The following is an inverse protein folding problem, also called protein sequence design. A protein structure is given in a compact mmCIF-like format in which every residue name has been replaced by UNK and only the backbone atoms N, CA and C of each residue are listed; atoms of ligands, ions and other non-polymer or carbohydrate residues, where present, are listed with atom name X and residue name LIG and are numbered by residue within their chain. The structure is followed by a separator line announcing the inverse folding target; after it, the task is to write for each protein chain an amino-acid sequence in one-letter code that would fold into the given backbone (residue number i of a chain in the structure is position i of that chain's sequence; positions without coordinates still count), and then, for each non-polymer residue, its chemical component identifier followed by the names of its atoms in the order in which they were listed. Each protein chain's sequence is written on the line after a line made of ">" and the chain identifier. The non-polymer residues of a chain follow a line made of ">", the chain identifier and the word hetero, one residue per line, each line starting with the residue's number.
data_IF_467885609886
#
_entry.id   IF_467885609886
#
_cell.length_a   1.000
_cell.length_b   1.000
_cell.length_c   1.000
_cell.angle_alpha   90.00
_cell.angle_beta   90.00
_cell.angle_gamma   90.00
#
_symmetry.space_group_name_H-M   'P 1'
#
loop_
_entity.id
_entity.type
_entity.pdbx_description
1 polymer ?
#
# COMPACT_ATOMS: atom_id res chain seq x y z
N UNK A 1 16.83 -18.79 -18.53
CA UNK A 1 15.82 -18.74 -17.08
C UNK A 1 15.23 -16.56 -17.94
N UNK A 2 13.74 -17.53 -18.64
CA UNK A 2 13.90 -16.17 -18.85
C UNK A 2 12.58 -15.96 -17.57
N UNK A 3 12.21 -14.23 -16.73
CA UNK A 3 11.98 -14.11 -16.01
C UNK A 3 10.11 -13.71 -16.10
N UNK A 4 10.32 -14.50 -14.67
CA UNK A 4 8.66 -14.64 -14.24
C UNK A 4 8.40 -13.54 -14.44
N UNK A 5 6.65 -13.75 -14.96
CA UNK A 5 5.93 -12.47 -15.61
C UNK A 5 6.32 -11.51 -14.68
N UNK A 6 7.07 -10.08 -14.88
CA UNK A 6 7.07 -8.99 -14.25
C UNK A 6 5.42 -8.32 -14.98
N UNK A 7 5.18 -9.27 -14.40
CA UNK A 7 2.87 -8.55 -14.20
C UNK A 7 2.92 -7.02 -13.28
N UNK A 8 3.26 -6.36 -13.79
CA UNK A 8 2.71 -5.04 -13.37
C UNK A 8 2.96 -4.91 -12.14
N UNK A 9 4.62 -4.29 -12.01
CA UNK A 9 5.10 -4.28 -10.52
C UNK A 9 4.20 -3.70 -9.25
N UNK A 10 3.05 -3.35 -9.30
CA UNK A 10 1.91 -2.94 -7.63
C UNK A 10 1.03 -3.89 -7.65
N UNK A 11 1.87 -4.58 -6.66
CA UNK A 11 0.89 -5.92 -6.06
C UNK A 11 -0.72 -5.46 -5.27
N UNK A 12 -0.96 -5.38 -5.40
CA UNK A 12 -2.78 -5.33 -4.55
C UNK A 12 -2.18 -5.97 -3.00
N UNK A 13 -2.16 -4.78 -2.02
CA UNK A 13 -1.83 -5.59 -0.41
C UNK A 13 -2.45 -4.50 0.29
N UNK A 14 -3.26 -5.43 1.39
CA UNK A 14 -3.45 -5.11 2.70
C UNK A 14 -2.70 -4.88 3.51
N UNK A 15 -3.22 -3.73 4.23
CA UNK A 15 -2.46 -2.87 5.18
C UNK A 15 -1.86 -3.82 6.39
N UNK A 16 -3.30 -4.42 6.67
CA UNK A 16 -2.54 -5.94 7.73
C UNK A 16 -1.47 -6.58 7.43
N UNK A 17 -1.26 -6.66 6.07
CA UNK A 17 0.00 -7.41 5.60
C UNK A 17 1.30 -6.80 6.03
N UNK A 18 0.99 -5.59 5.63
CA UNK A 18 2.42 -4.52 6.08
C UNK A 18 2.95 -4.78 7.46
N UNK A 19 1.61 -4.99 8.25
CA UNK A 19 1.64 -4.73 9.71
C UNK A 19 2.03 -6.29 10.29
N UNK A 20 2.15 -7.54 9.70
CA UNK A 20 2.32 -8.79 9.87
C UNK A 20 3.43 -9.16 9.01
N UNK A 21 4.21 -8.27 8.48
CA UNK A 21 5.54 -8.50 7.90
C UNK A 21 5.74 -7.53 7.06
N UNK A 22 6.57 -6.67 7.83
CA UNK A 22 6.69 -5.10 7.54
C UNK A 22 8.05 -5.02 6.61
N UNK A 23 9.53 -5.93 7.40
CA UNK A 23 10.38 -6.05 6.23
C UNK A 23 10.81 -6.69 5.01
N UNK A 24 9.21 -7.85 4.96
CA UNK A 24 8.93 -8.39 3.49
C UNK A 24 8.09 -7.58 2.78
N UNK A 25 7.66 -6.13 3.17
CA UNK A 25 7.17 -5.54 1.96
C UNK A 25 8.09 -4.19 1.51
N UNK A 26 9.08 -4.30 2.44
CA UNK A 26 10.14 -2.62 2.47
C UNK A 26 10.97 -2.76 0.93
N UNK A 27 11.13 -2.10 0.23
CA UNK A 27 11.52 -1.76 -1.47
C UNK A 27 10.39 -2.59 -2.02
N UNK A 28 9.56 -3.23 -1.81
CA UNK A 28 8.10 -3.59 -2.94
C UNK A 28 7.68 -2.22 -3.12
N UNK A 29 7.04 -1.95 -4.72
CA UNK A 29 6.16 -1.81 -5.58
C UNK A 29 4.66 -2.18 -4.70
N UNK A 30 4.10 -1.21 -4.35
CA UNK A 30 2.61 -1.56 -3.76
C UNK A 30 1.44 -0.90 -4.34
N UNK A 31 0.22 -1.48 -4.25
CA UNK A 31 -0.81 -1.19 -4.54
C UNK A 31 -2.06 -1.24 -2.96
N UNK A 32 -2.04 0.28 -2.74
CA UNK A 32 -3.18 0.12 -1.18
C UNK A 32 -4.16 0.31 -1.65
N UNK A 33 -5.53 0.02 -0.83
CA UNK A 33 -6.48 0.71 -0.98
C UNK A 33 -7.03 1.43 0.26
N UNK A 34 -7.45 2.30 0.81
CA UNK A 34 -7.74 2.58 2.35
C UNK A 34 -8.88 4.09 2.21
N UNK A 35 -8.72 4.50 3.49
CA UNK A 35 -9.66 5.64 4.16
C UNK A 35 -8.66 7.02 4.04
N UNK A 36 -8.74 7.98 3.25
CA UNK A 36 -7.63 9.04 3.77
C UNK A 36 -8.54 9.79 5.08
N UNK A 37 -7.40 9.73 5.92
CA UNK A 37 -7.51 10.25 7.23
C UNK A 37 -7.26 11.44 7.75
N UNK A 38 -5.28 11.85 7.14
CA UNK A 38 -5.27 12.75 7.88
C UNK A 38 -4.50 13.63 6.46
N UNK A 39 -4.32 14.37 5.76
CA UNK A 39 -3.35 15.23 5.10
C UNK A 39 -2.36 16.49 5.99
N UNK A 40 -1.30 16.65 5.62
CA UNK A 40 -0.86 17.73 6.03
C UNK A 40 0.47 17.95 5.00
N UNK A 41 0.23 19.30 4.02
CA UNK A 41 0.63 19.83 2.79
C UNK A 41 2.08 19.92 3.32
N UNK A 42 2.30 20.68 4.16
CA UNK A 42 3.65 21.21 4.57
C UNK A 42 4.93 19.97 4.74
N UNK A 43 4.53 19.25 5.17
CA UNK A 43 5.26 17.83 5.46
C UNK A 43 5.02 16.75 4.23
N UNK A 44 4.32 17.37 3.33
CA UNK A 44 3.54 16.30 2.13
C UNK A 44 3.38 15.01 3.28
N UNK A 45 2.47 14.97 3.85
CA UNK A 45 2.28 13.54 4.76
C UNK A 45 0.48 13.24 4.32
N UNK A 46 0.35 12.26 4.33
CA UNK A 46 -0.98 11.69 4.45
C UNK A 46 -1.08 10.21 4.89
N UNK A 47 -2.09 9.99 5.85
CA UNK A 47 -2.06 8.88 6.50
C UNK A 47 -3.59 7.78 6.32
N UNK A 48 -3.79 6.69 5.71
CA UNK A 48 -4.50 6.19 5.14
C UNK A 48 -4.87 5.39 6.59
N UNK A 49 -6.12 4.99 6.18
CA UNK A 49 -6.97 3.65 7.48
C UNK A 49 -7.59 2.47 6.43
N UNK A 50 -7.53 1.27 6.56
CA UNK A 50 -7.98 0.32 6.25
C UNK A 50 -8.61 -0.68 7.02
N UNK A 51 -9.94 -0.66 6.88
CA UNK A 51 -10.61 -1.75 7.92
C UNK A 51 -10.58 -3.41 7.14
N UNK A 52 -10.54 -4.23 8.24
CA UNK A 52 -10.66 -5.42 7.83
C UNK A 52 -11.15 -6.42 8.94
N UNK A 53 -12.02 -7.13 8.71
CA UNK A 53 -11.93 -8.15 9.40
C UNK A 53 -12.23 -7.36 11.05
N UNK A 54 -13.15 -6.40 11.35
CA UNK A 54 -13.54 -5.58 12.23
C UNK A 54 -11.83 -4.98 13.21
N UNK A 55 -10.68 -4.77 12.51
CA UNK A 55 -9.73 -4.94 12.51
C UNK A 55 -8.84 -3.80 11.89
N UNK A 56 -8.30 -2.30 12.10
CA UNK A 56 -8.57 -1.23 11.72
C UNK A 56 -6.84 -0.85 11.76
N UNK A 57 -6.69 -0.96 10.17
CA UNK A 57 -4.60 -0.77 9.93
C UNK A 57 -4.15 0.06 9.61
N UNK A 58 -3.26 1.06 9.74
CA UNK A 58 -2.84 2.39 9.13
C UNK A 58 -1.26 2.38 8.26
N UNK A 59 -1.26 3.04 7.51
CA UNK A 59 0.04 3.56 7.20
C UNK A 59 0.03 5.04 6.99
N UNK A 60 1.38 5.47 7.09
CA UNK A 60 1.79 6.67 6.53
C UNK A 60 2.15 6.99 5.42
N UNK A 61 1.75 7.81 4.44
CA UNK A 61 1.93 8.24 2.89
C UNK A 61 3.13 9.52 2.03
N UNK A 62 3.79 9.17 1.93
CA UNK A 62 4.77 10.28 1.60
C UNK A 62 4.09 10.85 -0.16
N UNK A 63 4.19 12.24 0.37
CA UNK A 63 2.86 12.57 -1.05
C UNK A 63 3.75 13.96 -1.82
N UNK A 64 5.35 13.57 -1.91
CA UNK A 64 6.02 14.92 -1.96
C UNK A 64 6.13 14.44 -3.83
N UNK A 65 6.32 13.08 -4.37
CA UNK A 65 5.70 13.44 -5.49
C UNK A 65 4.59 13.26 -6.35
N UNK A 66 3.51 13.53 -5.99
CA UNK A 66 2.77 13.51 -5.87
C UNK A 66 1.67 14.82 -6.27
N UNK A 67 2.28 15.72 -5.46
CA UNK A 67 1.85 16.69 -5.01
C UNK A 67 0.74 17.21 -4.15
N UNK A 68 0.26 18.31 -4.18
CA UNK A 68 -1.04 18.88 -3.28
C UNK A 68 -2.32 18.13 -3.33
N UNK A 69 -2.37 16.99 -2.98
CA UNK A 69 -3.28 15.94 -2.93
C UNK A 69 -4.72 16.66 -2.03
N UNK A 70 -4.38 17.17 -1.30
CA UNK A 70 -5.63 17.93 -0.73
C UNK A 70 -6.15 18.86 -1.41
N UNK A 71 -5.65 19.16 -2.81
CA UNK A 71 -6.66 20.10 -3.49
C UNK A 71 -8.09 18.90 -4.50
N UNK A 72 -7.65 17.83 -4.50
CA UNK A 72 -8.70 17.02 -4.75
C UNK A 72 -9.32 15.92 -4.50
N UNK A 73 -8.95 15.35 -2.79
CA UNK A 73 -9.39 14.69 -1.86
C UNK A 73 -9.49 15.76 -0.62
N UNK A 74 -10.68 14.52 0.21
CA UNK A 74 -11.33 14.96 1.39
C UNK A 74 -11.17 13.93 2.47
N UNK A 75 -10.81 14.70 3.66
CA UNK A 75 -10.77 13.56 4.55
C UNK A 75 -11.85 13.04 4.48
N UNK A 76 -11.71 10.98 4.46
CA UNK A 76 -12.58 10.03 4.78
C UNK A 76 -12.77 9.65 3.39
N UNK A 77 -12.30 10.34 2.49
CA UNK A 77 -12.34 9.33 0.53
C UNK A 77 -11.76 8.17 1.12
N UNK A 78 -12.43 7.54 -0.09
CA UNK A 78 -11.56 6.54 -0.39
C UNK A 78 -10.56 6.61 -1.31
N UNK A 79 -9.52 6.07 -0.99
CA UNK A 79 -8.37 6.79 -2.17
C UNK A 79 -7.28 5.44 -2.96
N UNK A 80 -6.92 4.72 -3.26
CA UNK A 80 -6.48 4.12 -4.15
C UNK A 80 -4.44 4.57 -4.38
N UNK A 81 -4.03 4.14 -3.43
CA UNK A 81 -2.45 4.56 -3.50
C UNK A 81 -1.36 3.37 -3.80
N UNK A 82 -0.56 3.86 -5.06
CA UNK A 82 0.93 2.90 -5.73
C UNK A 82 1.61 3.73 -5.22
N UNK A 83 2.92 3.05 -5.18
CA UNK A 83 4.10 3.54 -4.71
C UNK A 83 4.69 2.76 -4.16
N UNK A 84 6.38 2.91 -3.58
CA UNK A 84 7.38 1.93 -2.93
C UNK A 84 7.02 1.96 -1.34
N UNK A 85 7.39 1.07 -0.47
CA UNK A 85 7.22 0.74 0.47
C UNK A 85 8.63 0.92 0.98
N UNK A 86 8.87 2.01 2.05
CA UNK A 86 10.29 2.19 2.02
C UNK A 86 10.52 2.66 3.65
N UNK A 87 11.44 2.20 4.50
CA UNK A 87 11.46 2.93 6.20
C UNK A 87 12.07 4.54 5.74
N UNK A 88 11.22 5.06 6.61
CA UNK A 88 11.43 6.75 7.17
C UNK A 88 12.43 6.79 8.40
N UNK A 89 13.63 7.17 8.56
CA UNK A 89 14.15 7.99 9.65
C UNK A 89 13.55 8.56 10.47
N UNK A 90 13.14 8.68 11.83
CA UNK A 90 12.87 9.84 13.00
C UNK A 90 13.65 10.21 13.35
N UNK A 91 15.11 9.80 12.92
CA UNK A 91 15.64 10.48 14.21
C UNK A 91 16.67 11.87 13.43
N UNK A 92 15.55 12.63 14.07
CA UNK A 92 15.76 14.00 14.65
C UNK A 92 14.46 14.34 14.92
N UNK A 93 14.37 16.20 14.49
CA UNK A 93 12.51 16.93 14.95
C UNK A 93 11.67 16.16 13.54
N UNK A 94 11.52 14.84 13.67
CA UNK A 94 10.79 14.17 12.59
C UNK A 94 9.48 14.85 11.69
N UNK A 95 9.20 14.81 10.84
CA UNK A 95 8.39 15.53 10.16
C UNK A 95 6.47 15.51 10.90
N UNK A 96 7.10 13.74 11.53
CA UNK A 96 5.53 13.06 11.93
C UNK A 96 5.35 13.78 13.49
N UNK A 97 6.20 14.25 13.84
CA UNK A 97 6.05 15.73 15.09
C UNK A 97 4.77 16.15 15.47
N UNK A 98 4.47 16.44 13.85
CA UNK A 98 3.27 17.53 13.42
C UNK A 98 1.65 16.49 13.49
N UNK A 99 1.45 15.56 13.46
CA UNK A 99 1.11 14.87 13.37
C UNK A 99 0.05 14.71 14.15
N UNK A 100 -1.63 14.46 14.75
CA UNK A 100 -2.14 14.57 15.53
C UNK A 100 -1.86 13.41 16.35
N UNK A 101 -2.25 13.42 17.59
CA UNK A 101 -1.94 12.53 18.44
C UNK A 101 -2.20 11.38 18.37
N UNK A 102 -3.04 11.09 17.70
CA UNK A 102 -4.40 9.75 17.72
C UNK A 102 -3.55 9.13 16.41
N UNK A 103 -2.15 9.78 15.93
CA UNK A 103 -1.37 9.00 14.78
C UNK A 103 -0.40 9.21 14.98
N UNK A 104 0.12 9.39 16.25
CA UNK A 104 1.67 9.78 16.63
C UNK A 104 1.79 8.30 17.39
N UNK A 105 1.43 7.29 17.71
CA UNK A 105 1.06 6.03 18.90
C UNK A 105 2.09 4.94 17.98
N UNK A 106 2.64 5.31 17.02
CA UNK A 106 3.49 4.05 16.65
C UNK A 106 4.67 4.43 15.85
N UNK A 107 5.39 6.05 16.46
CA UNK A 107 6.59 6.51 15.97
C UNK A 107 7.30 6.35 16.78
N UNK A 108 7.18 5.27 17.62
CA UNK A 108 8.17 5.00 18.88
C UNK A 108 9.57 4.34 18.25
N UNK A 109 9.45 4.10 17.38
CA UNK A 109 10.20 3.36 16.47
C UNK A 109 11.70 3.90 15.78
N UNK A 110 12.38 3.58 15.75
CA UNK A 110 14.09 4.70 15.13
C UNK A 110 13.49 4.66 13.16
N UNK A 111 12.63 3.77 12.73
CA UNK A 111 12.38 4.26 11.29
C UNK A 111 10.55 3.72 11.55
N UNK A 112 9.87 4.03 10.67
CA UNK A 112 8.30 3.98 10.22
C UNK A 112 8.23 3.48 9.21
N UNK A 113 7.73 2.34 8.30
CA UNK A 113 6.68 2.10 7.46
C UNK A 113 6.42 3.34 6.71
N UNK A 114 6.81 3.59 5.65
CA UNK A 114 6.35 4.54 4.94
C UNK A 114 5.79 4.09 3.56
N UNK A 115 4.70 4.81 2.85
CA UNK A 115 4.54 4.22 1.47
C UNK A 115 5.13 5.87 0.39
N UNK A 116 6.43 6.03 -0.34
CA UNK A 116 6.26 6.76 -1.06
C UNK A 116 5.73 6.53 -2.46
N UNK A 117 4.02 7.30 -2.18
CA UNK A 117 3.11 7.39 -3.23
C UNK A 117 3.76 8.12 -4.72
N UNK A 118 3.68 6.82 -5.78
CA UNK A 118 3.91 8.13 -7.08
C UNK A 118 2.47 7.45 -7.94
N UNK A 119 1.30 7.38 -7.58
CA UNK A 119 -0.05 7.64 -7.89
C UNK A 119 -1.00 7.74 -6.52
N UNK A 120 -2.00 8.62 -6.41
CA UNK A 120 -3.10 8.86 -5.78
C UNK A 120 -4.14 8.56 -6.45
N UNK A 121 -5.51 8.23 -6.65
CA UNK A 121 -6.60 7.93 -7.25
C UNK A 121 -7.82 7.92 -6.15
N UNK A 122 -8.72 8.62 -6.67
CA UNK A 122 -10.11 8.31 -6.09
C UNK A 122 -10.50 7.33 -6.49
N UNK A 123 -10.74 6.95 -4.72
CA UNK A 123 -11.63 5.05 -5.51
C UNK A 123 -13.03 5.34 -4.45
N UNK A 124 -13.46 6.35 -4.52
CA UNK A 124 -14.78 6.90 -3.81
C UNK A 124 -15.80 5.98 -4.71
N UNK A 125 -17.08 5.37 -3.63
CA UNK A 125 -17.73 4.10 -4.33
C UNK A 125 -17.35 3.09 -4.63
N UNK A 126 -15.97 2.38 -4.21
CA UNK A 126 -15.77 1.28 -4.52
C UNK A 126 -16.56 0.32 -3.65
N UNK A 127 -16.78 -0.72 -4.31
CA UNK A 127 -17.34 -2.15 -3.21
C UNK A 127 -16.22 -2.41 -2.35
N UNK A 128 -15.73 -2.15 -1.18
CA UNK A 128 -14.58 -2.61 -0.62
C UNK A 128 -14.18 -4.13 -0.15
N UNK A 129 -15.85 -4.47 -0.01
CA UNK A 129 -16.22 -6.43 0.41
C UNK A 129 -15.66 -6.46 -0.75
N UNK A 130 -16.48 -6.35 -2.12
CA UNK A 130 -16.10 -7.00 -3.32
C UNK A 130 -14.39 -6.98 -3.85
N UNK A 131 -13.57 -5.78 -3.81
CA UNK A 131 -12.43 -5.56 -4.22
C UNK A 131 -11.56 -6.49 -3.29
N UNK A 132 -11.78 -6.57 -1.52
CA UNK A 132 -11.03 -8.01 -0.79
C UNK A 132 -11.20 -9.20 -1.55
N UNK A 133 -12.31 -9.77 -1.94
CA UNK A 133 -12.46 -10.90 -3.00
C UNK A 133 -12.13 -11.21 -4.03
N UNK A 134 -12.03 -10.25 -4.89
CA UNK A 134 -11.23 -10.22 -5.86
C UNK A 134 -9.67 -9.91 -5.73
N UNK A 135 -9.44 -9.74 -5.10
CA UNK A 135 -7.50 -9.51 -4.30
C UNK A 135 -7.07 -11.67 -3.85
N UNK A 136 -8.03 -12.04 -3.59
CA UNK A 136 -7.99 -13.13 -2.55
C UNK A 136 -8.04 -14.29 -3.78
N UNK A 137 -9.33 -14.26 -4.31
CA UNK A 137 -9.32 -14.82 -5.94
C UNK A 137 -8.25 -14.55 -6.81
N UNK A 138 -7.22 -13.66 -7.01
CA UNK A 138 -6.21 -13.61 -8.11
C UNK A 138 -4.91 -14.25 -7.20
N UNK A 139 -4.73 -13.99 -5.92
CA UNK A 139 -3.56 -14.39 -5.64
C UNK A 139 -3.46 -15.75 -5.38
N UNK A 140 -4.52 -16.56 -5.30
CA UNK A 140 -5.00 -18.06 -5.30
C UNK A 140 -4.60 -18.64 -5.99
N UNK A 141 -5.51 -18.05 -7.56
CA UNK A 141 -4.78 -18.27 -9.00
C UNK A 141 -3.79 -18.02 -9.25
N UNK A 142 -2.36 -17.53 -8.99
CA UNK A 142 -1.20 -16.77 -8.87
C UNK A 142 -0.89 -18.28 -8.10
N UNK A 143 -1.08 -18.39 -7.30
CA UNK A 143 -0.42 -19.29 -6.38
C UNK A 143 -0.44 -20.30 -6.93
N UNK A 144 -1.78 -21.50 -7.51
CA UNK A 144 -2.23 -22.48 -7.93
C UNK A 144 -1.19 -22.48 -9.50
N UNK A 145 -0.80 -20.96 -9.86
CA UNK A 145 -0.30 -21.16 -11.54
C UNK A 145 1.15 -21.36 -10.96
N UNK A 146 1.65 -21.11 -10.04
CA UNK A 146 3.37 -21.21 -9.65
C UNK A 146 3.16 -22.75 -9.51
N UNK A 147 2.32 -23.28 -8.59
CA UNK A 147 2.64 -24.58 -8.40
C UNK A 147 2.53 -25.71 -9.05
N UNK A 148 1.54 -25.24 -10.46
CA UNK A 148 2.19 -26.41 -11.73
C UNK A 148 3.08 -26.00 -12.04
N UNK A 149 3.75 -24.71 -12.50
CA UNK A 149 4.70 -24.70 -13.11
C UNK A 149 6.07 -24.96 -12.55
N UNK A 150 6.01 -24.97 -11.08
CA UNK A 150 7.18 -25.76 -10.52
C UNK A 150 7.33 -27.44 -10.36
N UNK A 151 5.95 -27.70 -10.48
CA UNK A 151 5.69 -29.03 -10.68
C UNK A 151 5.97 -29.82 -11.90
N UNK A 152 5.54 -29.27 -12.92
CA UNK A 152 4.94 -29.60 -14.00
C UNK A 152 6.07 -29.71 -15.09
N UNK A 153 6.89 -28.58 -14.94
CA UNK A 153 8.27 -27.96 -16.16
C UNK A 153 7.76 -27.74 -17.49
N UNK A 154 6.45 -26.63 -17.28
CA UNK A 154 5.47 -26.03 -19.01
C UNK A 154 6.22 -25.21 -18.82
N UNK A 155 6.79 -24.94 -20.29
CA UNK A 155 7.07 -23.89 -20.91
C UNK A 155 5.68 -23.15 -21.78
N UNK A 156 5.11 -21.95 -21.15
CA UNK A 156 3.80 -21.49 -21.68
C UNK A 156 4.47 -21.05 -23.33
N UNK A 157 4.04 -21.33 -24.63
CA UNK A 157 4.24 -20.97 -25.56
C UNK A 157 2.81 -20.12 -26.14
N UNK A 158 3.66 -18.55 -25.78
CA UNK A 158 2.37 -17.62 -26.13
C UNK A 158 2.46 -17.56 -27.68
N UNK A 159 0.87 -17.47 -28.28
CA UNK A 159 0.66 -16.94 -29.67
C UNK A 159 0.02 -15.28 -29.58
N UNK A 160 0.98 -14.97 -29.76
CA UNK A 160 0.70 -13.53 -29.56
C UNK A 160 -0.33 -13.03 -30.96
#
# INVERSE_FOLDING_TARGET
>A
MLPVMDMDNRIPVFLHEIEEDTNGWIEKEIRVIGILKYTQIRTATAIIEQYLNHSKHRLIVDTLLVGNITIQHNTNDVVEIMGKLTWDDTSGPSRYSQLPPEFQVKLSEERVPVIRAHIIRDAQGMNMPLYQEVVKLRRQFESNVNELLENEGYEIILIT
#
